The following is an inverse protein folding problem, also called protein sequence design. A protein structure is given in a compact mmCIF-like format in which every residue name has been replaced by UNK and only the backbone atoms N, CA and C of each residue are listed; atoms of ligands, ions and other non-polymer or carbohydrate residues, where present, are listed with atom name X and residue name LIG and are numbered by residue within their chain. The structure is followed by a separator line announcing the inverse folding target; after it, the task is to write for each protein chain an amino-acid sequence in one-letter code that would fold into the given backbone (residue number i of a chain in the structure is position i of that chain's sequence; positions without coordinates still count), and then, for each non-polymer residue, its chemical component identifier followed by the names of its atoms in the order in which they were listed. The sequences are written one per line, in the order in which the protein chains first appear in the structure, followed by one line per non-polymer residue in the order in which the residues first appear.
data_IF_607515568653
#
_entry.id   IF_607515568653
#
_cell.length_a   1.000
_cell.length_b   1.000
_cell.length_c   1.000
_cell.angle_alpha   90.00
_cell.angle_beta   90.00
_cell.angle_gamma   90.00
#
_symmetry.space_group_name_H-M   'P 1'
#
loop_
_entity.id
_entity.type
_entity.pdbx_description
1 polymer ?
#
# COMPACT_ATOMS: atom_id res chain seq x y z
N UNK A 1 11.65 -1.42 12.04
CA UNK A 1 10.09 -1.01 11.78
C UNK A 1 9.59 -2.14 10.37
N UNK A 2 9.00 -3.24 10.09
CA UNK A 2 8.97 -3.59 8.83
C UNK A 2 7.80 -3.58 8.65
N UNK A 3 7.97 -2.93 6.88
CA UNK A 3 7.44 -2.64 6.50
C UNK A 3 6.94 -3.32 5.07
N UNK A 4 5.45 -4.14 4.27
CA UNK A 4 5.07 -4.77 3.62
C UNK A 4 4.49 -3.96 2.42
N UNK A 5 4.58 -3.74 1.47
CA UNK A 5 3.67 -3.92 0.23
C UNK A 5 2.84 -4.70 -1.06
N UNK A 6 1.95 -4.75 -1.15
CA UNK A 6 1.45 -5.71 -2.02
C UNK A 6 0.57 -5.51 -2.83
N UNK A 7 -0.12 -5.36 -4.61
CA UNK A 7 -1.01 -5.28 -4.95
C UNK A 7 -1.88 -6.93 -4.87
N UNK A 8 -3.03 -6.60 -4.23
CA UNK A 8 -3.77 -8.45 -3.99
C UNK A 8 -4.66 -8.86 -5.11
N UNK A 9 -4.67 -8.51 -6.17
CA UNK A 9 -5.52 -8.55 -7.14
C UNK A 9 -6.67 -8.72 -6.71
N UNK A 10 -7.60 -7.97 -5.96
CA UNK A 10 -8.90 -8.29 -5.45
C UNK A 10 -8.98 -9.58 -4.67
N UNK A 11 -7.85 -9.80 -4.28
CA UNK A 11 -7.26 -11.31 -3.22
C UNK A 11 -8.29 -12.59 -3.97
N UNK A 12 -8.10 -12.82 -5.15
CA UNK A 12 -8.14 -13.88 -6.24
C UNK A 12 -6.47 -14.26 -6.70
N UNK A 13 -6.66 -15.58 -7.05
CA UNK A 13 -5.12 -16.42 -7.71
C UNK A 13 -5.63 -15.86 -9.21
N UNK A 14 -4.27 -15.26 -9.62
CA UNK A 14 -4.41 -14.90 -11.44
C UNK A 14 -4.99 -15.87 -12.63
N UNK A 15 -4.36 -17.03 -11.78
CA UNK A 15 -4.44 -18.64 -12.88
C UNK A 15 -6.10 -19.29 -12.68
N UNK A 16 -6.07 -19.67 -11.52
CA UNK A 16 -7.35 -20.11 -10.82
C UNK A 16 -8.98 -19.44 -10.25
N UNK A 17 -8.50 -18.15 -10.10
CA UNK A 17 -9.92 -17.39 -9.83
C UNK A 17 -10.17 -18.01 -8.13
N UNK A 18 -9.53 -18.43 -7.40
CA UNK A 18 -9.70 -18.72 -6.45
C UNK A 18 -9.44 -18.02 -5.28
N UNK A 19 -10.04 -17.84 -4.14
CA UNK A 19 -9.84 -16.64 -3.21
C UNK A 19 -8.13 -16.74 -2.00
N UNK A 20 -7.44 -15.96 -2.50
CA UNK A 20 -6.05 -15.81 -1.67
C UNK A 20 -6.08 -15.61 -0.41
N UNK A 21 -7.25 -14.96 0.12
CA UNK A 21 -6.97 -13.85 1.04
C UNK A 21 -6.89 -14.72 2.62
N UNK A 22 -6.71 -15.78 2.92
CA UNK A 22 -6.43 -16.72 3.94
C UNK A 22 -5.03 -16.87 3.81
N UNK A 23 -4.70 -17.27 2.67
CA UNK A 23 -3.28 -17.48 2.17
C UNK A 23 -2.53 -16.13 2.14
N UNK A 24 -2.87 -15.35 2.19
CA UNK A 24 -2.60 -13.97 2.30
C UNK A 24 -2.34 -13.65 3.61
N UNK A 25 -3.23 -13.22 4.52
CA UNK A 25 -3.33 -13.51 5.73
C UNK A 25 -2.01 -14.14 6.45
N UNK A 26 -2.27 -15.33 6.26
CA UNK A 26 -1.21 -16.41 6.81
C UNK A 26 0.24 -16.24 6.27
N UNK A 27 0.31 -15.48 5.33
CA UNK A 27 1.59 -14.86 5.19
C UNK A 27 2.08 -14.02 5.62
N UNK A 28 1.25 -13.15 5.64
CA UNK A 28 1.71 -11.26 6.05
C UNK A 28 2.03 -11.40 7.81
N UNK A 29 1.47 -12.53 8.46
CA UNK A 29 1.76 -13.15 9.46
C UNK A 29 2.95 -13.54 10.08
N UNK A 30 3.24 -14.43 9.03
CA UNK A 30 4.76 -15.08 9.44
C UNK A 30 6.01 -13.70 8.66
N UNK A 31 5.76 -12.95 7.83
CA UNK A 31 6.30 -11.27 8.17
C UNK A 31 6.86 -10.86 8.93
N UNK A 32 5.90 -10.91 10.10
CA UNK A 32 5.67 -10.28 11.37
C UNK A 32 5.84 -8.76 10.78
N UNK A 33 4.95 -8.11 9.75
CA UNK A 33 5.19 -7.03 9.47
C UNK A 33 4.58 -5.88 10.53
N UNK A 34 5.32 -4.63 10.49
CA UNK A 34 4.53 -3.45 11.58
C UNK A 34 3.68 -2.90 10.41
N UNK A 35 3.39 -2.73 9.51
CA UNK A 35 2.81 -2.00 8.42
C UNK A 35 2.56 -2.73 7.48
N UNK A 36 1.01 -3.08 6.31
CA UNK A 36 0.76 -3.50 5.38
C UNK A 36 0.50 -2.54 4.83
N UNK A 37 1.17 -2.13 3.48
CA UNK A 37 0.13 -1.43 2.35
C UNK A 37 -0.51 -2.30 1.29
N UNK A 38 -1.65 -2.50 0.83
CA UNK A 38 -2.32 -3.11 0.43
C UNK A 38 -3.43 -2.35 -0.58
N UNK A 39 -2.88 -3.03 -1.58
CA UNK A 39 -3.67 -2.20 -3.15
C UNK A 39 -4.59 -3.39 -3.82
N UNK A 40 -5.66 -2.81 -4.37
CA UNK A 40 -7.16 -3.60 -5.44
C UNK A 40 -7.44 -4.59 -3.93
N UNK A 41 -7.58 -4.13 -2.64
CA UNK A 41 -8.66 -4.99 -1.55
C UNK A 41 -10.11 -4.87 -2.16
N UNK A 42 -10.81 -5.79 -2.75
CA UNK A 42 -11.70 -6.09 -2.74
C UNK A 42 -12.72 -6.48 -1.71
N UNK A 43 -13.84 -5.89 -1.88
CA UNK A 43 -14.72 -6.24 -0.78
C UNK A 43 -16.15 -6.13 -1.36
N UNK A 44 -17.03 -7.07 -0.90
CA UNK A 44 -18.59 -7.48 -2.13
C UNK A 44 -19.48 -6.57 -0.72
N UNK A 45 -20.66 -6.35 -1.30
CA UNK A 45 -22.05 -6.13 -0.63
C UNK A 45 -22.56 -7.41 -0.14
N UNK A 46 -23.60 -7.37 0.96
CA UNK A 46 -23.87 -8.85 1.22
C UNK A 46 -24.91 -9.45 -0.11
N UNK A 47 -25.01 -10.18 -0.53
CA UNK A 47 -26.22 -10.20 -1.32
C UNK A 47 -26.99 -11.04 -0.54
N UNK A 48 -28.48 -10.05 -0.67
CA UNK A 48 -29.70 -10.55 -0.20
C UNK A 48 -30.17 -9.98 1.43
N UNK A 49 -28.96 -8.85 1.63
CA UNK A 49 -29.24 -8.36 3.22
C UNK A 49 -30.20 -7.49 3.19
N UNK A 50 -31.00 -7.26 3.77
CA UNK A 50 -32.16 -5.95 4.26
C UNK A 50 -31.24 -5.18 4.95
N UNK A 51 -31.08 -3.82 4.60
CA UNK A 51 -29.96 -2.85 5.28
C UNK A 51 -29.94 -2.57 6.52
N UNK A 52 -30.73 -3.60 7.41
CA UNK A 52 -31.03 -3.50 9.26
C UNK A 52 -30.08 -4.77 9.78
N UNK A 53 -29.31 -5.42 9.24
CA UNK A 53 -29.06 -6.45 9.74
C UNK A 53 -27.64 -6.18 9.12
N UNK A 54 -26.33 -6.14 10.50
CA UNK A 54 -25.42 -6.53 10.18
C UNK A 54 -24.36 -7.47 9.46
N UNK A 55 -23.51 -7.49 8.60
CA UNK A 55 -22.70 -8.90 7.71
C UNK A 55 -22.17 -9.54 8.92
N UNK A 56 -22.85 -11.08 9.02
CA UNK A 56 -22.27 -11.86 9.86
C UNK A 56 -20.99 -12.44 9.69
N UNK A 57 -20.65 -11.94 8.03
CA UNK A 57 -19.35 -12.00 7.95
C UNK A 57 -18.06 -11.08 7.63
N UNK A 58 -17.12 -10.95 8.74
CA UNK A 58 -16.18 -10.12 8.57
C UNK A 58 -15.96 -9.67 7.39
N UNK A 59 -15.57 -8.18 6.96
CA UNK A 59 -15.45 -7.31 6.25
C UNK A 59 -14.18 -7.95 5.41
N UNK A 60 -13.45 -7.90 4.09
CA UNK A 60 -12.42 -8.61 3.36
C UNK A 60 -10.80 -7.42 4.01
N UNK A 61 -11.07 -6.50 4.66
CA UNK A 61 -10.12 -5.24 5.55
C UNK A 61 -9.99 -7.00 7.15
N UNK A 62 -10.94 -6.25 7.68
CA UNK A 62 -11.28 -7.11 9.21
C UNK A 62 -10.87 -8.53 9.34
N UNK A 63 -11.60 -9.60 8.17
CA UNK A 63 -10.37 -10.69 7.79
C UNK A 63 -8.68 -11.03 7.49
N UNK A 64 -8.51 -9.90 7.04
CA UNK A 64 -6.48 -9.59 6.71
C UNK A 64 -6.63 -8.85 7.97
N UNK A 65 -7.39 -7.90 8.60
CA UNK A 65 -6.29 -7.60 10.13
C UNK A 65 -6.03 -8.97 11.31
N UNK A 66 -7.22 -9.27 11.55
CA UNK A 66 -7.57 -10.19 12.44
C UNK A 66 -7.07 -9.51 13.71
N UNK A 67 -7.19 -10.52 14.67
CA UNK A 67 -6.45 -10.16 15.99
C UNK A 67 -4.54 -9.55 16.25
N UNK A 68 -3.96 -9.49 14.69
CA UNK A 68 -2.42 -9.31 14.52
C UNK A 68 -2.27 -8.02 14.21
N UNK A 69 -3.03 -7.21 13.76
CA UNK A 69 -3.16 -5.99 13.60
C UNK A 69 -4.02 -5.05 13.84
N UNK A 70 -3.55 -4.40 15.43
CA UNK A 70 -4.26 -3.29 15.95
C UNK A 70 -5.84 -2.74 15.45
N UNK A 71 -4.61 -2.11 14.36
CA UNK A 71 -5.20 -1.10 13.44
C UNK A 71 -5.74 -1.02 12.11
N UNK A 72 -6.42 -0.36 11.49
CA UNK A 72 -6.04 -0.56 9.82
C UNK A 72 -7.18 0.96 9.65
N UNK A 73 -6.40 1.03 8.65
CA UNK A 73 -8.27 1.71 7.52
C UNK A 73 -8.41 1.33 6.46
N UNK A 74 -9.06 1.48 5.71
CA UNK A 74 -9.70 1.50 4.14
C UNK A 74 -9.97 2.53 3.59
N UNK A 75 -9.46 3.02 2.19
CA UNK A 75 -10.11 3.37 1.42
C UNK A 75 -10.65 3.58 -0.04
N UNK A 76 -11.91 3.69 -0.29
CA UNK A 76 -12.61 2.75 -1.50
C UNK A 76 -12.29 4.09 -2.88
N UNK A 77 -12.04 3.17 -3.34
CA UNK A 77 -11.71 3.99 -4.49
C UNK A 77 -12.53 4.08 -5.93
N UNK A 78 -13.02 2.84 -5.83
CA UNK A 78 -13.88 2.43 -7.43
C UNK A 78 -15.13 1.81 -6.36
N UNK A 79 -16.52 1.86 -6.58
CA UNK A 79 -17.54 1.60 -6.32
C UNK A 79 -18.25 1.12 -7.34
N UNK A 80 -19.42 -0.23 -7.05
CA UNK A 80 -19.27 -0.95 -8.49
C UNK A 80 -21.06 -1.38 -7.54
N UNK A 81 -22.02 -2.14 -8.47
CA UNK A 81 -23.14 -2.54 -7.92
C UNK A 81 -23.12 -3.75 -6.77
N UNK A 82 -22.16 -4.44 -6.96
CA UNK A 82 -22.02 -5.80 -6.15
C UNK A 82 -20.82 -5.66 -5.29
N UNK A 83 -20.58 -4.25 -5.06
CA UNK A 83 -19.18 -3.87 -3.73
C UNK A 83 -18.26 -3.03 -4.28
N UNK A 84 -16.93 -2.67 -3.99
CA UNK A 84 -16.27 -2.11 -4.13
C UNK A 84 -14.42 -2.38 -3.91
N UNK A 85 -13.87 -1.76 -4.55
CA UNK A 85 -12.16 -1.98 -3.91
C UNK A 85 -11.90 -0.81 -3.59
N UNK A 86 -10.50 -1.25 -3.33
CA UNK A 86 -9.51 0.54 -2.64
C UNK A 86 -8.38 -0.15 -2.47
N UNK A 87 -7.87 1.04 -1.41
CA UNK A 87 -6.26 1.07 -0.55
C UNK A 87 -6.52 0.49 0.51
N UNK A 88 -5.67 -0.47 1.20
CA UNK A 88 -6.14 -0.59 2.81
C UNK A 88 -4.08 -0.25 3.28
N UNK A 89 -4.33 0.05 4.71
CA UNK A 89 -3.33 0.36 5.47
C UNK A 89 -3.66 -0.75 6.70
N UNK A 90 -3.04 -2.09 7.16
CA UNK A 90 -2.85 -2.67 8.57
C UNK A 90 -1.82 -2.12 9.14
N UNK A 91 -1.93 -2.15 10.63
CA UNK A 91 -1.04 -1.39 11.68
C UNK A 91 -1.10 -2.17 12.92
N UNK A 92 0.02 -2.33 13.38
CA UNK A 92 0.46 -2.99 14.62
C UNK A 92 0.70 -1.68 15.70
N UNK A 93 0.98 -0.31 15.10
CA UNK A 93 0.49 0.81 15.82
C UNK A 93 -1.20 1.33 15.92
N UNK A 94 -1.19 2.10 16.79
CA UNK A 94 -2.92 2.68 16.36
C UNK A 94 -2.29 3.73 15.89
N UNK A 95 -3.59 4.12 14.80
CA UNK A 95 -3.46 4.70 13.51
C UNK A 95 -4.67 5.76 13.53
N UNK A 96 -4.20 7.26 13.73
CA UNK A 96 -5.18 8.40 13.99
C UNK A 96 -5.43 8.63 12.37
N UNK A 97 -7.01 9.16 12.22
CA UNK A 97 -7.67 9.21 11.10
C UNK A 97 -7.36 9.52 9.67
N UNK A 98 -7.05 8.79 8.94
CA UNK A 98 -6.92 8.92 7.69
C UNK A 98 -8.09 9.88 6.87
N UNK A 99 -7.24 10.04 5.59
CA UNK A 99 -8.54 10.44 4.36
C UNK A 99 -8.39 9.73 3.32
N UNK A 100 -8.74 9.59 2.63
CA UNK A 100 -8.49 8.75 1.17
C UNK A 100 -8.40 10.05 -0.20
N UNK A 101 -7.85 10.32 -0.64
CA UNK A 101 -7.39 11.27 -1.10
C UNK A 101 -7.55 10.78 -2.93
N UNK A 102 -9.10 11.58 -3.47
CA UNK A 102 -9.07 10.94 -4.99
C UNK A 102 -7.71 11.65 -5.84
N UNK A 103 -7.25 10.62 -6.27
CA UNK A 103 -6.28 10.59 -7.44
C UNK A 103 -6.79 10.46 -8.96
N UNK A 104 -7.85 10.59 -9.07
CA UNK A 104 -8.06 9.77 -10.22
C UNK A 104 -7.91 11.04 -11.36
N UNK A 105 -7.07 10.80 -12.29
CA UNK A 105 -6.21 11.00 -13.39
C UNK A 105 -7.42 11.56 -14.50
N UNK A 106 -8.39 9.77 -14.36
CA UNK A 106 -9.46 9.81 -15.56
C UNK A 106 -10.65 9.15 -15.28
N UNK A 107 -11.99 9.17 -15.94
CA UNK A 107 -13.43 9.39 -15.66
C UNK A 107 -13.50 7.85 -15.52
N UNK A 108 -12.73 7.32 -16.19
CA UNK A 108 -12.89 6.25 -16.59
C UNK A 108 -11.98 4.94 -15.65
N UNK A 109 -11.29 5.52 -14.79
CA UNK A 109 -9.76 4.70 -14.01
C UNK A 109 -10.18 5.38 -12.17
N UNK A 110 -10.76 4.77 -11.70
CA UNK A 110 -10.89 5.04 -10.09
C UNK A 110 -9.73 5.17 -9.10
N UNK A 111 -8.62 5.95 -8.55
CA UNK A 111 -7.37 5.53 -7.62
C UNK A 111 -7.10 6.61 -6.76
N UNK A 112 -7.11 6.28 -6.01
CA UNK A 112 -6.81 7.16 -4.54
C UNK A 112 -5.57 6.94 -4.11
N UNK A 113 -4.98 8.03 -3.15
CA UNK A 113 -4.36 7.64 -1.85
C UNK A 113 -4.70 7.68 -0.60
N UNK A 114 -4.68 6.62 0.09
CA UNK A 114 -4.98 6.15 1.79
C UNK A 114 -4.08 7.26 2.61
N UNK A 115 -4.34 7.86 3.36
CA UNK A 115 -3.25 8.45 4.06
C UNK A 115 -3.93 8.10 6.04
N UNK A 116 -2.83 7.42 6.45
CA UNK A 116 -3.05 7.31 7.77
C UNK A 116 -1.97 7.93 8.91
N UNK A 117 -2.00 8.12 9.71
CA UNK A 117 -0.47 8.51 10.95
C UNK A 117 -0.76 7.82 12.25
N UNK A 118 0.93 7.19 12.03
CA UNK A 118 1.17 6.81 13.48
C UNK A 118 2.05 7.25 14.70
N UNK A 119 1.99 7.27 16.06
CA UNK A 119 3.21 7.56 16.38
C UNK A 119 4.26 6.24 16.23
N UNK A 120 5.52 6.70 16.44
CA UNK A 120 6.60 5.92 17.07
C UNK A 120 7.77 7.01 18.11
N UNK A 121 7.89 5.86 18.92
CA UNK A 121 8.91 6.69 19.72
C UNK A 121 10.33 6.59 19.56
N UNK A 122 11.04 7.51 19.38
CA UNK A 122 12.37 8.17 18.97
C UNK A 122 13.39 7.25 19.88
N UNK A 123 14.81 6.64 19.63
CA UNK A 123 15.56 6.44 20.15
C UNK A 123 16.30 7.25 21.62
N UNK A 124 15.67 9.02 21.45
CA UNK A 124 16.09 9.97 22.11
C UNK A 124 14.94 10.27 23.00
N UNK A 125 13.66 9.20 23.01
CA UNK A 125 12.67 9.26 23.93
C UNK A 125 11.54 10.32 23.35
N UNK A 126 11.48 11.24 22.26
CA UNK A 126 10.29 11.60 21.92
C UNK A 126 9.58 11.13 21.20
N UNK A 127 8.52 11.36 21.40
CA UNK A 127 7.46 10.83 20.17
C UNK A 127 6.89 11.59 18.25
N UNK A 128 7.42 10.96 17.26
CA UNK A 128 7.15 11.27 16.11
C UNK A 128 5.92 10.43 15.18
N UNK A 129 5.29 11.69 14.98
CA UNK A 129 4.59 11.41 13.90
C UNK A 129 5.29 10.89 12.38
N UNK A 130 4.56 9.92 12.31
CA UNK A 130 5.29 8.98 10.43
C UNK A 130 3.77 9.20 10.10
N UNK A 131 3.78 9.70 8.63
CA UNK A 131 2.79 9.79 7.55
C UNK A 131 3.21 8.68 6.41
N UNK A 132 1.56 7.83 6.28
CA UNK A 132 1.68 6.43 5.67
C UNK A 132 0.76 6.89 4.50
N UNK A 133 1.12 6.78 3.44
CA UNK A 133 0.28 6.84 2.17
C UNK A 133 0.37 5.47 1.27
N UNK A 134 -0.96 4.72 1.01
CA UNK A 134 -1.53 3.26 0.46
C UNK A 134 -1.61 4.07 -0.66
N UNK A 135 -1.13 3.88 -2.36
CA UNK A 135 -1.46 4.36 -3.18
C UNK A 135 -1.40 2.86 -4.83
N UNK A 136 -2.14 3.42 -5.21
CA UNK A 136 -2.43 2.92 -6.77
C UNK A 136 -2.43 4.05 -7.80
N UNK A 137 -1.77 3.81 -8.47
CA UNK A 137 -1.51 4.89 -9.48
C UNK A 137 -1.77 4.61 -10.95
N UNK A 138 -2.52 5.39 -12.35
CA UNK A 138 -2.94 4.92 -13.67
C UNK A 138 -1.41 4.19 -13.84
N UNK A 139 -1.88 3.76 -15.30
CA UNK A 139 -1.41 3.00 -15.99
C UNK A 139 -0.21 3.94 -16.97
N UNK A 140 -0.85 5.28 -16.85
CA UNK A 140 -0.93 6.25 -17.97
C UNK A 140 0.15 7.09 -17.52
N UNK A 141 1.50 7.55 -18.31
CA UNK A 141 2.56 8.45 -17.35
C UNK A 141 2.06 9.50 -17.12
N UNK A 142 1.72 9.93 -18.36
CA UNK A 142 1.13 11.64 -17.83
C UNK A 142 0.08 11.97 -16.87
N UNK A 143 -1.27 10.80 -16.69
CA UNK A 143 -2.10 10.63 -15.34
C UNK A 143 -0.82 10.66 -14.31
N UNK A 144 0.37 9.54 -14.41
CA UNK A 144 1.02 9.53 -13.02
C UNK A 144 1.95 10.17 -12.74
N UNK A 145 2.20 11.42 -13.28
CA UNK A 145 2.94 12.31 -12.96
C UNK A 145 2.18 13.61 -12.15
N UNK A 146 0.74 13.59 -13.10
CA UNK A 146 -0.30 14.73 -12.56
C UNK A 146 -0.28 14.34 -10.70
N UNK A 147 -1.25 12.30 -10.85
CA UNK A 147 -1.39 12.05 -9.38
C UNK A 147 -0.61 12.26 -8.20
N UNK A 148 1.16 11.96 -8.84
CA UNK A 148 1.97 12.23 -7.67
C UNK A 148 2.23 13.90 -7.24
N UNK A 149 2.05 14.58 -8.50
CA UNK A 149 2.71 16.16 -8.12
C UNK A 149 0.83 16.22 -6.92
N UNK A 150 -0.32 15.89 -7.34
CA UNK A 150 -1.34 16.31 -6.43
C UNK A 150 -0.79 15.74 -5.11
N UNK A 151 -0.59 14.96 -4.67
CA UNK A 151 0.00 13.98 -3.60
C UNK A 151 1.10 14.42 -2.81
N UNK A 152 1.95 15.35 -3.16
CA UNK A 152 3.01 15.65 -3.01
C UNK A 152 2.58 17.15 -2.59
N UNK A 153 1.82 17.73 -3.19
CA UNK A 153 1.20 19.11 -2.43
C UNK A 153 0.63 18.67 -1.27
N UNK A 154 -0.16 17.57 -1.33
CA UNK A 154 -1.17 17.22 0.59
C UNK A 154 0.08 16.94 1.30
N UNK A 155 1.36 15.91 1.25
CA UNK A 155 1.80 15.60 1.83
C UNK A 155 2.86 17.05 2.11
N UNK A 156 2.97 17.69 1.73
CA UNK A 156 4.26 18.76 1.97
C UNK A 156 2.99 19.82 2.64
N UNK A 157 1.25 19.96 2.74
CA UNK A 157 0.32 20.79 3.84
C UNK A 157 0.73 20.11 5.18
N UNK A 158 0.39 18.12 4.63
CA UNK A 158 0.22 17.67 6.24
C UNK A 158 1.24 17.66 6.81
N UNK A 159 2.11 16.86 6.30
CA UNK A 159 3.57 16.19 6.73
C UNK A 159 4.76 17.27 7.23
N UNK A 160 4.53 18.57 6.54
CA UNK A 160 5.94 19.69 6.36
C UNK A 160 7.20 18.61 6.39
N UNK A 161 7.85 18.39 7.76
CA UNK A 161 9.30 18.05 8.12
C UNK A 161 9.17 16.56 8.34
N UNK A 162 8.17 16.04 9.08
CA UNK A 162 7.57 14.94 9.59
C UNK A 162 7.91 13.54 8.55
N UNK A 163 8.32 12.64 8.94
CA UNK A 163 8.70 11.15 8.21
C UNK A 163 7.43 10.90 7.64
N UNK A 164 7.32 10.19 5.91
CA UNK A 164 6.72 9.58 5.29
C UNK A 164 7.18 8.50 4.63
N UNK A 165 6.01 7.91 4.44
CA UNK A 165 6.38 6.26 3.72
C UNK A 165 5.20 6.40 2.87
N UNK A 166 5.56 6.41 1.54
CA UNK A 166 4.82 5.77 0.23
C UNK A 166 4.90 4.69 -0.53
N UNK A 167 3.33 3.76 -0.14
CA UNK A 167 3.84 2.92 -0.33
C UNK A 167 2.80 1.82 -1.45
N UNK A 168 3.43 1.18 -2.81
CA UNK A 168 1.58 0.66 -3.60
C UNK A 168 2.48 0.01 -5.10
N UNK A 169 1.49 0.39 -5.68
CA UNK A 169 1.28 -0.24 -6.89
C UNK A 169 1.71 1.76 -7.87
N UNK A 170 3.04 1.75 -8.39
CA UNK A 170 3.09 2.78 -8.65
C UNK A 170 2.99 2.89 -10.44
N UNK A 171 2.74 1.71 -10.94
CA UNK A 171 2.68 1.45 -12.66
C UNK A 171 3.52 2.29 -13.15
N UNK A 172 5.16 2.20 -12.18
CA UNK A 172 6.06 2.92 -13.16
C UNK A 172 7.03 2.06 -13.72
N UNK A 173 6.55 1.22 -14.79
CA UNK A 173 8.11 0.21 -14.87
C UNK A 173 9.51 1.13 -15.58
N UNK A 174 9.36 2.13 -15.70
CA UNK A 174 10.34 2.80 -16.49
C UNK A 174 10.92 4.05 -15.73
N UNK A 175 10.33 3.76 -14.21
CA UNK A 175 11.35 4.92 -13.10
C UNK A 175 10.78 6.23 -13.84
N UNK A 176 9.74 6.64 -14.38
CA UNK A 176 9.68 8.21 -14.96
C UNK A 176 9.19 9.27 -14.10
N UNK A 177 8.89 8.35 -12.33
CA UNK A 177 8.75 9.18 -11.20
C UNK A 177 10.04 9.31 -10.14
N UNK A 178 11.05 8.59 -10.36
CA UNK A 178 12.33 8.38 -9.67
C UNK A 178 12.86 9.77 -9.64
N UNK A 179 12.95 10.45 -10.93
CA UNK A 179 13.73 12.28 -10.51
C UNK A 179 12.42 13.03 -10.01
N UNK A 180 11.37 13.22 -10.24
CA UNK A 180 10.34 14.02 -9.51
C UNK A 180 10.33 13.76 -8.04
N UNK A 181 10.25 12.58 -7.48
CA UNK A 181 10.50 12.21 -6.22
C UNK A 181 11.67 11.62 -5.12
N UNK A 182 12.27 12.27 -5.91
CA UNK A 182 13.68 12.75 -5.33
C UNK A 182 13.93 14.42 -5.52
N UNK A 183 13.30 14.99 -6.17
CA UNK A 183 13.56 16.35 -5.91
C UNK A 183 12.98 17.04 -4.27
N UNK A 184 11.46 16.09 -3.97
CA UNK A 184 11.02 15.99 -3.06
C UNK A 184 11.55 15.57 -2.01
N UNK A 185 12.50 15.17 -2.08
CA UNK A 185 13.72 14.46 -0.71
C UNK A 185 13.16 12.74 -0.83
N UNK A 186 12.17 12.48 -1.52
CA UNK A 186 12.14 11.17 -1.41
C UNK A 186 13.04 9.99 -1.78
N UNK A 187 13.46 9.34 -0.92
CA UNK A 187 14.19 8.04 -1.35
C UNK A 187 13.59 6.90 -2.09
N UNK A 188 13.71 6.14 -3.03
CA UNK A 188 12.91 4.87 -2.89
C UNK A 188 14.12 3.66 -2.22
N UNK A 189 13.28 3.06 -1.58
CA UNK A 189 14.11 1.79 -0.77
C UNK A 189 15.05 0.62 -1.48
N UNK A 190 14.15 0.21 -2.64
CA UNK A 190 14.79 -0.86 -3.48
C UNK A 190 16.56 0.11 -4.05
N UNK A 191 16.10 1.27 -5.20
CA UNK A 191 17.33 1.91 -5.48
C UNK A 191 18.22 2.49 -4.67
N UNK A 192 17.51 2.45 -3.76
CA UNK A 192 18.85 3.22 -2.45
C UNK A 192 19.91 2.15 -2.07
N UNK A 193 19.11 0.33 -1.71
CA UNK A 193 20.00 -0.52 -1.30
C UNK A 193 21.00 -1.20 -2.40
N UNK A 194 20.07 -1.57 -3.86
CA UNK A 194 20.64 -2.84 -4.46
C UNK A 194 20.60 -1.39 -5.95
N UNK A 195 20.76 -0.30 -5.92
CA UNK A 195 20.99 0.25 -7.09
C UNK A 195 19.73 0.40 -8.08
N UNK A 196 18.68 -0.05 -7.96
CA UNK A 196 17.42 -0.22 -9.33
C UNK A 196 16.29 -0.69 -8.12
N UNK A 197 15.05 -0.49 -8.34
CA UNK A 197 13.64 -0.25 -8.37
C UNK A 197 13.36 -2.16 -8.46
N UNK A 198 13.08 -2.71 -7.35
CA UNK A 198 12.60 -4.02 -7.68
C UNK A 198 11.17 -4.69 -8.52
N UNK A 199 11.66 -6.02 -9.43
CA UNK A 199 10.92 -6.70 -10.05
C UNK A 199 10.17 -7.63 -9.66
N UNK A 200 8.61 -6.87 -9.91
CA UNK A 200 7.45 -7.06 -9.07
C UNK A 200 6.32 -7.96 -9.78
N UNK A 201 6.13 -7.59 -11.00
CA UNK A 201 5.05 -8.02 -12.26
C UNK A 201 6.08 -8.65 -13.89
N UNK A 202 5.00 -9.80 -13.97
CA UNK A 202 4.14 -10.77 -13.36
C UNK A 202 4.67 -11.43 -12.21
N UNK A 203 4.07 -11.88 -11.18
CA UNK A 203 4.67 -12.64 -10.10
C UNK A 203 5.27 -14.30 -10.64
N UNK A 204 5.04 -14.73 -11.73
CA UNK A 204 5.21 -15.92 -11.86
C UNK A 204 6.82 -15.73 -12.89
N UNK A 205 6.86 -14.72 -13.35
CA UNK A 205 8.50 -14.27 -14.00
C UNK A 205 8.65 -12.59 -13.37
N UNK A 206 8.78 -12.09 -12.52
CA UNK A 206 8.74 -10.54 -12.95
C UNK A 206 9.94 -10.23 -13.55
N UNK A 207 9.53 -9.46 -14.29
CA UNK A 207 10.03 -8.37 -15.55
C UNK A 207 9.84 -6.96 -15.46
N UNK A 208 8.61 -6.89 -15.09
CA UNK A 208 8.29 -5.00 -14.61
C UNK A 208 8.07 -4.58 -13.42
N UNK A 209 8.97 -3.26 -12.39
CA UNK A 209 9.52 -2.79 -11.70
C UNK A 209 7.64 -1.90 -11.45
N UNK A 210 6.92 -2.33 -10.91
CA UNK A 210 5.33 -1.82 -10.66
C UNK A 210 5.22 -1.18 -9.39
N UNK A 211 5.16 -1.79 -8.40
CA UNK A 211 5.53 -1.58 -6.79
C UNK A 211 6.81 -0.87 -5.82
N UNK A 212 6.72 0.21 -5.61
CA UNK A 212 7.26 0.58 -4.53
C UNK A 212 7.42 0.94 -3.18
N UNK A 213 8.47 1.04 -2.20
CA UNK A 213 8.65 1.85 -1.22
C UNK A 213 9.54 2.94 -1.64
N UNK A 214 8.43 4.11 -0.82
CA UNK A 214 9.30 5.50 -1.03
C UNK A 214 9.20 6.04 0.50
N UNK A 215 10.83 6.84 0.93
CA UNK A 215 10.80 7.12 2.31
C UNK A 215 11.04 8.76 2.39
N UNK A 216 10.86 9.31 2.91
CA UNK A 216 11.44 10.46 3.72
C UNK A 216 11.50 10.56 5.15
N UNK A 217 12.84 11.34 5.80
CA UNK A 217 13.00 10.72 6.91
C UNK A 217 12.79 9.68 7.54
N UNK A 218 13.47 8.78 6.63
CA UNK A 218 13.44 7.59 7.40
C UNK A 218 14.46 6.87 6.88
N UNK A 219 15.44 5.67 7.17
CA UNK A 219 16.45 4.84 6.70
C UNK A 219 15.94 4.13 6.52
N UNK A 220 16.28 3.11 5.21
CA UNK A 220 16.16 1.78 4.76
C UNK A 220 17.56 0.77 5.87
N UNK A 221 17.08 -0.05 5.87
CA UNK A 221 17.93 -1.12 6.62
C UNK A 221 18.13 -2.54 5.81
N UNK A 222 17.06 -2.84 4.72
CA UNK A 222 17.49 -4.04 3.90
C UNK A 222 15.88 -3.92 3.09
N UNK A 223 16.24 -4.61 2.55
CA UNK A 223 14.78 -4.94 1.55
C UNK A 223 14.86 -6.25 0.77
N UNK A 224 13.86 -6.98 0.63
CA UNK A 224 13.62 -8.07 -0.47
C UNK A 224 12.20 -8.10 -0.99
N UNK A 225 11.94 -8.83 -2.05
CA UNK A 225 10.90 -9.27 -2.80
C UNK A 225 10.67 -10.37 -1.92
N UNK A 226 9.14 -10.71 -1.84
CA UNK A 226 8.49 -11.90 -1.59
C UNK A 226 8.04 -12.82 -2.48
N UNK A 227 9.17 -13.23 -3.49
CA UNK A 227 8.83 -14.29 -4.18
C UNK A 227 8.40 -15.67 -4.50
N UNK A 228 8.23 -16.23 -2.93
CA UNK A 228 7.80 -17.34 -2.52
C UNK A 228 6.29 -17.01 -2.22
N UNK A 229 5.70 -15.80 -2.53
CA UNK A 229 3.93 -15.56 -2.88
C UNK A 229 3.63 -15.36 -3.96
N UNK A 230 4.17 -15.63 -5.29
CA UNK A 230 4.59 -15.60 -6.42
C UNK A 230 2.48 -16.46 -6.85
N UNK A 231 2.43 -17.19 -6.20
CA UNK A 231 0.96 -17.85 -6.62
C UNK A 231 0.15 -17.13 -5.50
N UNK A 232 -0.24 -16.26 -5.16
CA UNK A 232 -0.86 -15.31 -4.18
C UNK A 232 -2.06 -14.57 -5.11
N UNK A 233 -0.76 -13.28 -5.76
CA UNK A 233 -1.35 -12.81 -6.61
C UNK A 233 -0.59 -12.68 -7.98
N UNK A 234 -0.83 -11.45 -8.81
CA UNK A 234 0.27 -11.25 -9.82
C UNK A 234 1.09 -10.16 -9.79
N UNK A 235 1.14 -9.74 -8.66
CA UNK A 235 2.20 -9.10 -8.39
C UNK A 235 3.16 -9.76 -6.92
N UNK A 236 4.27 -9.60 -7.31
CA UNK A 236 5.48 -9.84 -5.68
C UNK A 236 5.17 -8.94 -4.96
N UNK A 237 4.65 -9.08 -3.57
CA UNK A 237 4.92 -8.18 -2.30
C UNK A 237 6.83 -7.88 -2.22
N UNK A 238 6.85 -6.78 -1.54
CA UNK A 238 7.95 -6.04 -0.98
C UNK A 238 7.79 -5.91 -0.02
N UNK A 239 8.97 -6.41 0.90
CA UNK A 239 9.11 -6.11 2.33
C UNK A 239 10.62 -5.21 2.60
N UNK A 240 10.42 -4.11 3.11
CA UNK A 240 11.39 -3.23 3.83
C UNK A 240 11.85 -3.64 5.51
N UNK A 241 13.06 -3.11 5.69
CA UNK A 241 12.64 -3.01 7.20
C UNK A 241 13.62 -1.23 7.00
N UNK A 242 12.53 -0.29 7.97
CA UNK A 242 13.17 0.96 8.39
C UNK A 242 13.11 1.65 9.81
N UNK A 243 14.18 2.08 9.88
CA UNK A 243 14.65 3.11 11.05
C UNK A 243 14.24 4.67 10.66
N UNK A 244 13.84 5.14 12.21
CA UNK A 244 13.35 6.61 12.30
C UNK A 244 14.84 7.31 12.33
N UNK A 245 14.84 7.64 11.86
CA UNK A 245 16.54 9.20 11.79
C UNK A 245 16.30 10.45 12.71
#
# INVERSE_FOLDING_TARGET
MRVITINIHKGYSSFLRRSTLARIRHKLRLEHADLVFIQELQDLFPSGASRKLKPVNPSAIEFLADAYWLDWHYGKNAVYPKGHHGNAILSRYPLNKGLNYDLSAYRFERRGALHSVFEKKRLNGGMQSIHCFSIHLTLFEHGRKRQITQLIDEISYLAHSAPVIIAGDFNDWRNSLGPLMASYGFQEVFETLCGKPARTYPAFQPLLRMDRIYVRGLSARSARTLNHWANLSDHIGLLAELDLR
#
